data_IF_127514546484
#
_entry.id   IF_127514546484
#
_cell.length_a   1.000
_cell.length_b   1.000
_cell.length_c   1.000
_cell.angle_alpha   90.00
_cell.angle_beta   90.00
_cell.angle_gamma   90.00
#
_symmetry.space_group_name_H-M   'P 1'
#
loop_
_entity.id
_entity.type
_entity.pdbx_description
1 polymer ?
#
# COMPACT_ATOMS: atom_id res chain seq x y z
N UNK A 1 16.46 38.01 13.49
CA UNK A 1 15.38 38.03 12.96
C UNK A 1 14.62 36.08 13.37
N UNK A 2 13.36 36.50 12.91
CA UNK A 2 12.75 35.50 13.06
C UNK A 2 12.93 34.19 11.64
N UNK A 3 13.63 33.12 11.64
CA UNK A 3 13.56 31.98 10.73
C UNK A 3 11.90 32.08 10.44
N UNK A 4 11.41 32.67 9.48
CA UNK A 4 10.16 31.24 9.56
C UNK A 4 10.16 30.46 8.66
N UNK A 5 10.51 29.32 10.18
CA UNK A 5 10.58 28.17 9.43
C UNK A 5 9.61 27.89 7.99
N UNK A 6 10.37 27.02 6.88
CA UNK A 6 9.63 26.92 5.52
C UNK A 6 8.82 25.97 5.76
N UNK A 7 7.46 26.09 5.60
CA UNK A 7 6.35 25.07 6.12
C UNK A 7 6.31 24.09 4.78
N UNK A 8 6.37 22.93 5.65
CA UNK A 8 6.17 21.66 4.76
C UNK A 8 5.11 21.46 4.06
N UNK A 9 5.17 20.93 2.93
CA UNK A 9 3.90 20.10 1.85
C UNK A 9 4.61 18.65 2.44
N UNK A 10 3.64 18.10 2.34
CA UNK A 10 3.65 16.24 3.09
C UNK A 10 3.01 15.47 1.72
N UNK A 11 3.85 14.46 1.69
CA UNK A 11 2.59 13.55 0.60
C UNK A 11 2.49 12.11 1.69
N UNK A 12 1.31 11.12 1.84
CA UNK A 12 1.26 10.37 2.51
C UNK A 12 0.91 9.50 1.67
N UNK A 13 1.08 8.15 2.02
CA UNK A 13 0.53 6.42 1.10
C UNK A 13 0.63 5.65 2.41
N UNK A 14 -0.44 5.59 2.49
CA UNK A 14 -0.83 4.93 4.33
C UNK A 14 -1.26 3.58 4.11
N UNK A 15 -0.11 2.95 3.11
CA UNK A 15 -0.79 1.50 2.68
C UNK A 15 -0.78 0.51 4.01
N UNK A 16 -1.50 -0.84 3.77
CA UNK A 16 -1.78 -1.50 4.91
C UNK A 16 -0.60 -2.69 5.06
N UNK A 17 0.22 -2.64 3.94
CA UNK A 17 1.82 -3.65 4.43
C UNK A 17 2.81 -2.30 4.79
N UNK A 18 3.24 -1.17 4.16
CA UNK A 18 3.90 -0.08 4.08
C UNK A 18 3.37 1.20 4.47
N UNK A 19 3.81 2.23 5.25
CA UNK A 19 3.93 3.79 4.95
C UNK A 19 4.72 4.34 4.59
N UNK A 20 4.29 5.10 3.67
CA UNK A 20 5.59 5.90 2.38
C UNK A 20 5.14 7.22 2.98
N UNK A 21 6.45 8.58 3.18
CA UNK A 21 5.86 9.92 3.16
C UNK A 21 7.19 10.36 2.45
N UNK A 22 6.79 11.35 1.61
CA UNK A 22 7.62 11.92 1.24
C UNK A 22 7.26 13.70 1.29
N UNK A 23 8.41 14.71 1.34
CA UNK A 23 8.40 16.07 1.61
C UNK A 23 8.66 16.98 0.63
N UNK A 24 7.98 17.98 0.73
CA UNK A 24 8.76 19.45 -0.12
C UNK A 24 9.78 19.34 -0.27
N UNK A 25 10.64 19.44 0.40
CA UNK A 25 11.86 19.51 0.60
C UNK A 25 12.83 18.18 0.30
N UNK A 26 12.50 17.20 -0.07
CA UNK A 26 13.20 16.08 -0.87
C UNK A 26 12.83 15.34 -0.57
N UNK A 27 13.07 15.36 1.26
CA UNK A 27 12.76 13.94 2.08
C UNK A 27 12.04 13.08 2.15
N UNK A 28 12.28 11.67 2.51
CA UNK A 28 11.28 10.76 2.00
C UNK A 28 11.69 9.47 2.74
N UNK A 29 10.59 8.73 3.51
CA UNK A 29 10.81 7.48 4.43
C UNK A 29 9.75 6.25 3.88
N UNK A 30 10.41 4.81 4.05
CA UNK A 30 9.32 4.13 3.99
C UNK A 30 9.48 3.20 5.17
N UNK A 31 8.55 2.63 6.09
CA UNK A 31 8.44 1.76 7.04
C UNK A 31 7.13 0.78 6.75
N UNK A 32 7.84 -0.40 7.62
CA UNK A 32 5.88 -1.27 8.07
C UNK A 32 4.97 -0.64 8.87
N UNK A 33 3.81 -0.46 8.11
CA UNK A 33 2.79 -0.16 8.84
C UNK A 33 2.27 -1.11 9.92
N UNK A 34 2.98 -1.29 10.89
CA UNK A 34 2.74 -1.77 12.05
C UNK A 34 3.61 -1.39 13.08
N UNK A 35 3.04 -2.34 14.50
CA UNK A 35 3.71 -1.56 16.07
C UNK A 35 3.96 -2.87 16.30
N UNK A 36 5.17 -2.96 16.98
CA UNK A 36 5.53 -4.10 17.91
C UNK A 36 5.20 -3.79 19.38
N UNK A 37 4.42 -4.55 20.38
CA UNK A 37 4.82 -4.50 21.62
C UNK A 37 5.40 -5.37 22.32
N UNK A 38 6.16 -4.92 23.44
CA UNK A 38 6.69 -6.19 24.17
C UNK A 38 5.85 -7.08 24.43
N UNK A 39 5.67 -8.43 25.01
CA UNK A 39 4.94 -9.29 25.37
C UNK A 39 4.80 -9.70 27.00
N UNK A 40 6.09 -9.33 27.35
CA UNK A 40 6.14 -8.85 28.84
C UNK A 40 7.39 -8.16 29.54
N UNK A 41 7.78 -8.53 30.76
CA UNK A 41 8.79 -7.17 31.30
C UNK A 41 10.07 -7.53 30.59
N UNK A 42 10.25 -8.99 30.47
CA UNK A 42 11.91 -8.76 30.15
C UNK A 42 11.89 -8.47 28.70
N UNK A 43 11.03 -8.75 27.89
CA UNK A 43 10.58 -8.05 26.46
C UNK A 43 11.32 -6.70 26.58
N UNK A 44 9.93 -6.25 27.42
CA UNK A 44 10.19 -4.67 27.54
C UNK A 44 11.73 -4.10 27.91
N UNK A 45 12.43 -5.17 28.91
CA UNK A 45 13.47 -4.63 29.99
C UNK A 45 14.43 -4.61 27.90
N UNK A 46 14.34 -5.45 27.18
CA UNK A 46 15.21 -5.68 26.19
C UNK A 46 15.56 -4.43 24.86
N UNK A 47 14.15 -4.03 25.07
CA UNK A 47 13.30 -3.24 23.63
C UNK A 47 13.80 -1.88 24.24
N UNK A 48 13.49 -1.46 25.66
CA UNK A 48 13.96 -0.16 26.19
C UNK A 48 12.57 0.88 25.98
N UNK A 49 11.53 0.16 25.10
CA UNK A 49 10.51 0.94 25.14
C UNK A 49 9.33 0.20 25.39
N UNK A 50 8.14 1.03 25.76
CA UNK A 50 6.60 0.24 25.70
C UNK A 50 6.52 -0.29 23.88
N UNK A 51 6.67 1.04 23.08
CA UNK A 51 6.37 -0.14 21.70
C UNK A 51 7.21 0.26 21.16
N UNK A 52 7.70 0.11 19.77
CA UNK A 52 8.78 -0.29 18.46
C UNK A 52 7.85 -0.42 17.32
N UNK A 53 8.47 0.84 15.72
CA UNK A 53 8.33 0.67 14.66
C UNK A 53 9.46 1.08 13.76
N UNK A 54 9.00 0.63 12.73
CA UNK A 54 10.32 0.45 11.32
C UNK A 54 11.06 -0.45 11.69
N UNK A 55 11.89 -0.22 10.79
CA UNK A 55 13.08 -1.81 11.35
C UNK A 55 13.30 -2.08 12.70
N UNK A 56 13.07 -1.53 13.29
CA UNK A 56 13.31 -2.01 14.92
C UNK A 56 12.29 -3.57 15.18
N UNK A 57 11.26 -3.47 13.90
CA UNK A 57 10.61 -4.84 14.06
C UNK A 57 11.18 -6.26 13.80
N UNK A 58 12.27 -5.60 13.42
CA UNK A 58 13.04 -7.34 12.36
C UNK A 58 13.29 -8.26 13.28
N UNK A 59 13.66 -7.46 14.56
CA UNK A 59 14.72 -7.94 16.16
C UNK A 59 13.69 -8.22 17.15
N UNK A 60 13.69 -8.82 17.74
CA UNK A 60 13.39 -10.49 17.44
C UNK A 60 12.05 -10.42 17.67
N UNK A 61 11.40 -10.86 16.87
CA UNK A 61 10.29 -11.35 16.75
C UNK A 61 9.03 -12.50 17.85
N UNK A 62 9.94 -13.05 18.00
CA UNK A 62 9.57 -13.96 19.44
C UNK A 62 9.00 -12.85 21.07
N UNK A 63 9.76 -11.92 20.49
CA UNK A 63 9.51 -10.80 22.16
C UNK A 63 8.31 -10.08 21.91
N UNK A 64 7.89 -9.82 20.71
CA UNK A 64 7.01 -8.93 20.41
C UNK A 64 5.82 -9.26 19.95
N UNK A 65 4.67 -8.86 19.97
CA UNK A 65 3.25 -8.94 19.50
C UNK A 65 3.31 -7.55 18.50
N UNK A 66 3.47 -8.16 17.10
CA UNK A 66 3.51 -7.22 16.00
C UNK A 66 1.85 -7.37 15.65
N UNK A 67 1.51 -5.83 15.66
CA UNK A 67 0.07 -5.73 15.37
C UNK A 67 0.16 -4.41 13.89
N UNK A 68 -0.42 -5.07 12.77
CA UNK A 68 -0.71 -4.12 11.53
C UNK A 68 -1.99 -3.74 11.74
N UNK A 69 -2.17 -2.12 12.40
CA UNK A 69 -3.36 -1.55 12.80
C UNK A 69 -4.54 -1.50 11.08
N UNK A 70 -3.90 -1.68 10.09
CA UNK A 70 -4.57 -1.91 8.76
C UNK A 70 -4.98 -3.14 8.18
N UNK A 71 -4.73 -4.26 8.90
CA UNK A 71 -4.73 -5.50 8.02
C UNK A 71 -6.15 -6.31 8.65
N UNK A 72 -6.80 -6.79 7.57
CA UNK A 72 -7.46 -7.54 8.15
C UNK A 72 -8.89 -6.57 7.84
N UNK A 73 -10.08 -7.87 8.04
CA UNK A 73 -11.62 -6.75 8.49
C UNK A 73 -11.53 -5.22 9.13
N UNK A 74 -10.28 -5.07 10.16
CA UNK A 74 -10.20 -3.80 10.90
C UNK A 74 -10.37 -2.69 10.37
N UNK A 75 -10.23 -2.79 8.58
CA UNK A 75 -10.66 -1.48 7.81
C UNK A 75 -12.26 -1.41 7.09
N UNK A 76 -12.47 -3.12 7.34
CA UNK A 76 -13.66 -3.71 6.53
C UNK A 76 -14.92 -3.75 7.24
N UNK A 77 -15.19 -3.84 8.92
CA UNK A 77 -16.04 -3.88 9.78
C UNK A 77 -15.92 -5.36 10.51
N UNK A 78 -15.82 -5.48 11.18
CA UNK A 78 -16.17 -5.81 12.33
C UNK A 78 -17.09 -5.10 13.36
N UNK A 79 -17.49 -3.89 13.11
CA UNK A 79 -18.82 -2.52 13.71
C UNK A 79 -19.42 -3.84 14.42
N UNK A 80 -19.32 -4.33 15.55
CA UNK A 80 -20.71 -5.01 16.17
C UNK A 80 -20.17 -4.81 17.73
N UNK A 81 -20.51 -3.46 17.91
CA UNK A 81 -20.25 -3.38 19.32
C UNK A 81 -19.81 -2.25 19.45
N UNK A 82 -19.85 -1.12 20.39
CA UNK A 82 -19.12 -0.37 21.69
C UNK A 82 -17.83 -0.23 21.33
N UNK A 83 -17.42 0.03 20.60
CA UNK A 83 -16.13 -0.24 20.39
C UNK A 83 -15.17 1.16 20.28
N UNK A 84 -14.96 2.00 21.15
CA UNK A 84 -14.68 3.42 20.80
C UNK A 84 -12.93 3.11 21.15
N UNK A 85 -12.62 2.21 21.90
CA UNK A 85 -11.73 1.94 22.67
C UNK A 85 -10.66 1.08 21.22
N UNK A 86 -11.28 0.38 20.29
CA UNK A 86 -9.92 -0.38 19.28
C UNK A 86 -9.70 1.07 18.54
N UNK A 87 -11.04 1.45 17.81
CA UNK A 87 -10.68 2.50 17.16
C UNK A 87 -9.53 3.92 17.48
N UNK A 88 -9.96 4.04 18.78
CA UNK A 88 -8.12 5.14 19.41
C UNK A 88 -6.98 4.01 19.92
N UNK A 89 -7.08 2.78 19.79
CA UNK A 89 -6.11 1.97 19.53
C UNK A 89 -5.29 2.44 18.41
N UNK A 90 -6.25 1.98 17.14
CA UNK A 90 -5.71 2.29 15.99
C UNK A 90 -5.42 3.70 15.64
N UNK A 91 -6.34 4.18 15.71
CA UNK A 91 -5.51 5.83 15.82
C UNK A 91 -3.93 6.25 16.52
N UNK A 92 -4.20 5.29 17.76
CA UNK A 92 -2.99 5.46 18.36
C UNK A 92 -1.79 5.20 17.55
N UNK A 93 -1.99 3.50 17.03
CA UNK A 93 -0.88 3.22 16.82
C UNK A 93 -0.28 3.55 15.03
N UNK A 94 -1.33 4.11 14.28
CA UNK A 94 -1.11 5.12 12.93
C UNK A 94 -0.24 5.83 13.33
N UNK A 95 -0.63 7.14 14.43
CA UNK A 95 0.48 7.94 15.24
C UNK A 95 1.16 8.01 15.25
N UNK A 96 2.00 6.96 16.27
CA UNK A 96 2.69 5.94 16.42
C UNK A 96 3.77 5.87 15.35
N UNK A 97 3.21 5.17 14.11
CA UNK A 97 3.81 5.62 12.77
C UNK A 97 4.61 6.36 12.37
N UNK A 98 3.21 7.48 11.75
CA UNK A 98 3.16 8.61 11.44
C UNK A 98 4.33 9.82 12.30
N UNK A 99 4.82 9.38 13.17
CA UNK A 99 5.05 10.35 14.43
C UNK A 99 6.64 9.63 13.64
N UNK A 100 7.12 8.43 14.12
CA UNK A 100 8.49 7.83 13.93
C UNK A 100 8.78 8.22 12.81
N UNK A 101 7.94 8.21 11.83
CA UNK A 101 8.41 8.47 10.32
C UNK A 101 9.06 9.89 10.42
N UNK A 102 8.30 11.05 10.73
CA UNK A 102 8.58 12.22 10.74
C UNK A 102 9.74 12.36 11.60
N UNK A 103 10.04 12.11 12.87
CA UNK A 103 11.80 11.80 13.62
C UNK A 103 12.45 11.34 13.12
N UNK A 104 12.14 10.33 12.22
CA UNK A 104 13.18 10.00 11.31
C UNK A 104 13.42 10.41 10.07
N UNK A 105 13.18 11.48 9.83
CA UNK A 105 13.30 12.47 8.64
C UNK A 105 13.84 13.50 9.16
N UNK A 106 13.75 14.06 10.61
CA UNK A 106 14.14 15.09 11.08
C UNK A 106 13.20 16.17 11.21
N UNK A 107 12.01 15.88 10.81
CA UNK A 107 10.89 16.98 10.61
C UNK A 107 10.26 16.95 12.01
N UNK A 108 10.16 18.29 12.42
CA UNK A 108 9.40 18.55 13.47
C UNK A 108 7.99 18.80 12.94
N UNK A 109 6.98 18.04 13.83
CA UNK A 109 5.70 18.07 13.43
C UNK A 109 5.00 20.09 13.32
N UNK A 110 5.74 20.36 13.84
CA UNK A 110 5.56 21.91 13.64
C UNK A 110 6.09 22.87 12.30
N UNK A 111 6.78 22.05 11.70
CA UNK A 111 7.11 22.51 10.43
C UNK A 111 6.12 22.32 9.29
N UNK A 112 5.11 21.10 9.63
CA UNK A 112 4.43 20.55 8.25
C UNK A 112 3.08 21.24 8.36
N UNK A 113 2.75 21.88 7.34
CA UNK A 113 1.34 23.03 7.04
C UNK A 113 0.47 22.36 6.63
N UNK A 114 0.77 21.28 5.53
CA UNK A 114 -0.22 20.44 4.97
C UNK A 114 0.25 19.01 4.03
N UNK A 115 -0.46 18.39 4.55
CA UNK A 115 -0.67 16.94 3.21
C UNK A 115 -2.01 16.44 2.87
N UNK A 116 -1.44 15.51 1.56
CA UNK A 116 -2.17 15.01 1.39
C UNK A 116 -2.07 13.46 1.62
N UNK A 117 -3.16 12.68 1.99
CA UNK A 117 -2.95 11.16 1.96
C UNK A 117 -3.94 10.14 1.45
N UNK A 118 -3.10 9.25 0.41
CA UNK A 118 -3.36 8.42 -0.09
C UNK A 118 -4.40 7.44 0.44
N UNK A 119 -5.53 6.91 0.39
CA UNK A 119 -6.42 5.79 1.12
C UNK A 119 -6.98 5.14 -0.52
N UNK A 120 -7.62 3.93 -0.02
CA UNK A 120 -7.85 2.44 -1.12
C UNK A 120 -9.17 3.01 -1.90
N UNK A 121 -9.64 3.24 -2.80
CA UNK A 121 -10.25 3.59 -3.75
C UNK A 121 -12.12 3.88 -3.35
N UNK A 122 -12.44 2.82 -2.88
CA UNK A 122 -13.31 2.18 -2.43
C UNK A 122 -13.69 2.70 -0.60
N UNK A 123 -13.16 2.92 -0.54
CA UNK A 123 -12.91 3.12 0.88
C UNK A 123 -14.33 3.84 1.59
N UNK A 124 -15.34 3.49 2.28
CA UNK A 124 -16.38 4.24 2.90
C UNK A 124 -16.55 5.94 3.52
N UNK A 125 -17.01 6.39 3.82
CA UNK A 125 -17.07 7.82 4.11
C UNK A 125 -16.60 7.86 5.62
N UNK A 126 -16.82 6.47 6.40
CA UNK A 126 -16.05 6.67 7.98
C UNK A 126 -14.55 6.52 7.78
N UNK A 127 -14.37 5.47 6.52
CA UNK A 127 -13.01 5.11 6.83
C UNK A 127 -12.42 6.42 6.22
N UNK A 128 -12.55 7.18 5.17
CA UNK A 128 -12.12 8.48 4.70
C UNK A 128 -11.78 9.20 5.86
N UNK A 129 -12.73 9.69 6.93
CA UNK A 129 -12.85 10.24 7.86
C UNK A 129 -11.58 9.87 9.18
N UNK A 130 -11.47 8.74 9.13
CA UNK A 130 -10.90 7.86 10.39
C UNK A 130 -9.11 8.74 9.32
N UNK A 131 -9.06 7.93 8.52
CA UNK A 131 -7.52 8.57 7.75
C UNK A 131 -7.31 10.10 8.04
N UNK A 132 -8.27 10.60 7.62
CA UNK A 132 -8.50 12.35 7.82
C UNK A 132 -8.28 12.86 9.00
N UNK A 133 -8.26 11.67 10.11
CA UNK A 133 -8.37 12.19 11.68
C UNK A 133 -6.96 11.69 11.87
N UNK A 134 -6.34 10.78 11.42
CA UNK A 134 -4.65 10.23 11.52
C UNK A 134 -4.23 11.14 11.16
N UNK A 135 -4.11 11.30 10.06
CA UNK A 135 -3.54 12.47 9.36
C UNK A 135 -3.38 13.80 10.21
N UNK A 136 -4.67 14.64 10.62
CA UNK A 136 -4.72 15.30 11.14
C UNK A 136 -3.97 15.66 12.59
N UNK A 137 -3.57 14.48 13.33
CA UNK A 137 -2.39 14.27 14.40
C UNK A 137 -1.19 14.85 13.99
N UNK A 138 -0.82 14.89 13.00
CA UNK A 138 0.05 15.15 12.59
C UNK A 138 0.74 16.32 11.64
N UNK A 139 -0.43 16.81 10.83
CA UNK A 139 -0.80 17.80 10.45
C UNK A 139 -1.75 18.81 10.29
N UNK A 140 -1.69 20.14 10.70
CA UNK A 140 -3.02 20.68 10.71
C UNK A 140 -3.79 20.89 9.40
N UNK A 141 -3.86 20.70 8.57
CA UNK A 141 -4.35 20.84 7.26
C UNK A 141 -4.17 18.90 6.30
N UNK A 142 -5.00 18.33 6.27
CA UNK A 142 -4.93 17.23 5.77
C UNK A 142 -5.86 16.89 4.73
N UNK A 143 -5.59 15.96 3.13
CA UNK A 143 -7.47 15.99 2.83
C UNK A 143 -6.64 14.57 2.09
N UNK A 144 -7.70 13.36 2.13
CA UNK A 144 -7.49 12.13 1.75
C UNK A 144 -7.82 12.18 0.07
N UNK A 145 -7.30 11.16 -0.06
CA UNK A 145 -7.43 10.87 -2.05
C UNK A 145 -7.65 9.52 -2.23
N UNK A 146 -7.84 8.94 -2.91
CA UNK A 146 -7.52 7.47 -3.59
C UNK A 146 -6.01 7.88 -3.95
N UNK A 147 -5.64 6.03 -3.66
CA UNK A 147 -4.34 6.02 -3.95
C UNK A 147 -4.27 5.27 -5.25
N UNK A 148 -4.56 5.50 -6.22
CA UNK A 148 -4.29 5.36 -7.82
C UNK A 148 -4.51 6.92 -7.97
N UNK A 149 -5.72 7.30 -7.47
CA UNK A 149 -5.51 8.85 -8.45
C UNK A 149 -4.36 9.52 -8.21
N UNK A 150 -3.83 9.71 -6.44
CA UNK A 150 -2.14 9.92 -6.69
C UNK A 150 -1.57 9.50 -7.30
N UNK A 151 -1.16 8.56 -7.72
CA UNK A 151 -0.40 8.06 -8.58
C UNK A 151 -0.05 8.45 -10.15
N UNK A 152 -1.69 8.64 -10.53
CA UNK A 152 -1.94 9.23 -11.58
C UNK A 152 -1.99 10.74 -11.44
N UNK A 153 -1.84 11.50 -10.46
CA UNK A 153 -1.15 13.00 -10.65
C UNK A 153 0.36 13.14 -10.54
N UNK A 154 0.67 11.94 -9.58
CA UNK A 154 2.14 12.05 -9.84
C UNK A 154 3.06 12.25 -11.36
N UNK A 155 2.78 11.10 -11.58
CA UNK A 155 3.03 10.55 -13.03
C UNK A 155 2.37 11.56 -14.38
N UNK A 156 1.60 12.83 -14.29
CA UNK A 156 0.95 13.57 -15.05
C UNK A 156 0.08 12.20 -16.08
N UNK A 157 -0.88 11.22 -15.77
CA UNK A 157 -1.72 10.37 -16.29
C UNK A 157 -3.37 11.19 -15.96
N UNK A 158 -3.66 12.03 -15.98
CA UNK A 158 -4.63 12.40 -15.56
C UNK A 158 -6.29 12.32 -16.84
N UNK A 159 -5.36 11.71 -17.67
CA UNK A 159 -6.65 11.47 -18.75
C UNK A 159 -5.74 10.24 -19.70
N UNK A 160 -7.01 9.12 -20.31
CA UNK A 160 -6.44 8.38 -21.11
C UNK A 160 -5.50 7.80 -20.64
N UNK A 161 -5.88 7.17 -18.98
CA UNK A 161 -4.99 6.13 -18.54
C UNK A 161 -6.11 5.61 -17.34
N UNK A 162 -5.83 3.87 -17.35
CA UNK A 162 -5.80 3.06 -16.32
C UNK A 162 -5.43 2.81 -15.45
N UNK A 163 -5.61 3.72 -13.88
CA UNK A 163 -4.45 3.12 -13.38
C UNK A 163 -4.61 1.68 -12.08
N UNK A 164 -4.15 0.86 -12.35
CA UNK A 164 -3.97 -0.40 -11.61
C UNK A 164 -3.39 -0.71 -10.39
N UNK A 165 -3.65 -0.09 -9.29
CA UNK A 165 -2.96 0.14 -8.00
C UNK A 165 -3.10 -1.24 -6.93
N UNK A 166 -2.26 -2.64 -7.15
CA UNK A 166 -1.98 -3.52 -6.54
C UNK A 166 -1.26 -3.38 -5.18
N UNK A 167 -1.89 -3.63 -3.82
CA UNK A 167 -1.83 -3.17 -2.29
C UNK A 167 -1.58 -4.62 -1.83
N UNK A 168 -1.56 -4.65 -0.67
CA UNK A 168 -1.45 -6.23 0.09
C UNK A 168 -2.68 -6.40 0.09
N UNK A 169 -3.72 -5.52 0.27
CA UNK A 169 -5.21 -6.30 0.87
C UNK A 169 -6.08 -5.94 -0.37
N UNK A 170 -5.78 -5.20 -1.38
CA UNK A 170 -6.65 -4.79 -2.37
C UNK A 170 -6.03 -4.47 -3.63
N UNK A 171 -6.66 -4.99 -4.53
CA UNK A 171 -6.37 -4.43 -5.59
C UNK A 171 -7.42 -3.02 -6.16
N UNK A 172 -7.20 -1.71 -6.31
CA UNK A 172 -7.86 -0.57 -6.73
C UNK A 172 -7.71 -0.08 -8.13
N UNK A 173 -8.71 0.30 -8.72
CA UNK A 173 -8.59 0.40 -10.06
C UNK A 173 -9.56 1.50 -10.38
N UNK A 174 -8.25 2.57 -11.43
CA UNK A 174 -8.71 4.15 -11.16
C UNK A 174 -8.82 4.80 -12.55
N UNK A 175 -10.18 4.23 -13.46
CA UNK A 175 -9.99 5.14 -14.87
C UNK A 175 -10.31 6.71 -14.68
N UNK A 176 -8.57 7.36 -15.75
CA UNK A 176 -8.65 8.66 -15.45
C UNK A 176 -9.20 9.23 -16.73
N UNK A 177 -10.40 9.88 -16.68
CA UNK A 177 -10.88 10.62 -18.02
C UNK A 177 -10.71 11.96 -17.89
N UNK A 178 -10.18 12.76 -17.52
CA UNK A 178 -9.79 14.18 -17.61
C UNK A 178 -10.60 14.31 -16.63
N UNK A 179 -11.25 14.14 -15.80
CA UNK A 179 -11.79 14.64 -14.25
C UNK A 179 -11.30 14.26 -12.92
N UNK A 180 -11.78 14.49 -12.10
CA UNK A 180 -11.48 13.68 -10.57
C UNK A 180 -12.19 12.50 -10.88
N UNK A 181 -12.24 11.19 -10.55
CA UNK A 181 -12.45 10.08 -10.22
C UNK A 181 -13.80 9.97 -8.94
N UNK A 182 -15.13 9.95 -9.85
CA UNK A 182 -15.84 9.60 -8.79
C UNK A 182 -16.29 7.95 -8.58
N UNK A 183 -16.29 7.38 -7.17
CA UNK A 183 -16.62 6.12 -6.39
C UNK A 183 -17.12 5.21 -7.22
N UNK A 184 -17.97 5.73 -7.98
CA UNK A 184 -18.78 4.69 -8.73
C UNK A 184 -18.00 4.19 -9.74
N UNK A 185 -17.24 5.01 -10.57
CA UNK A 185 -16.05 4.80 -11.67
C UNK A 185 -15.18 4.30 -11.52
N UNK A 186 -15.02 4.19 -10.16
CA UNK A 186 -13.50 3.13 -9.35
C UNK A 186 -13.65 1.80 -9.09
N UNK A 187 -13.04 1.02 -9.37
CA UNK A 187 -13.09 -0.63 -8.79
C UNK A 187 -12.39 -0.73 -7.92
N UNK A 188 -12.99 -1.74 -6.59
CA UNK A 188 -11.77 -2.16 -5.66
C UNK A 188 -12.32 -3.89 -5.87
N UNK A 189 -11.35 -4.91 -5.67
CA UNK A 189 -11.20 -5.83 -5.92
C UNK A 189 -10.68 -6.52 -4.22
N UNK A 190 -11.30 -7.49 -3.70
CA UNK A 190 -10.69 -7.65 -2.26
C UNK A 190 -9.81 -8.30 -1.76
N UNK A 191 -8.77 -8.69 -2.73
CA UNK A 191 -7.62 -9.68 -2.92
C UNK A 191 -6.36 -8.43 -3.13
N UNK A 192 -4.87 -9.17 -2.76
CA UNK A 192 -4.04 -8.40 -3.34
C UNK A 192 -2.40 -9.10 -2.86
N UNK A 193 -1.60 -8.57 -2.47
CA UNK A 193 -0.15 -9.12 -2.09
C UNK A 193 -0.30 -10.24 -0.53
N UNK A 194 -1.32 -9.79 0.21
CA UNK A 194 -1.38 -10.69 1.53
C UNK A 194 -2.13 -12.26 1.14
N UNK A 195 -2.68 -12.08 -0.14
CA UNK A 195 -3.63 -13.56 -0.03
C UNK A 195 -2.28 -14.40 -1.26
N UNK A 196 -1.64 -13.39 -2.20
CA UNK A 196 -0.52 -14.13 -2.60
C UNK A 196 0.77 -14.89 -1.40
N UNK A 197 0.52 -14.57 -0.21
CA UNK A 197 1.66 -15.04 0.85
C UNK A 197 1.15 -15.95 1.15
N UNK A 198 -0.36 -15.87 1.66
CA UNK A 198 -1.12 -17.33 2.02
C UNK A 198 -1.03 -18.39 1.28
N UNK A 199 -1.20 -18.46 0.01
CA UNK A 199 -1.07 -19.38 -1.00
C UNK A 199 0.40 -19.85 -1.41
N UNK A 200 1.07 -19.15 -0.98
CA UNK A 200 2.92 -19.41 -1.11
C UNK A 200 2.80 -20.53 0.31
N UNK A 201 2.18 -19.46 1.11
CA UNK A 201 2.77 -20.68 3.05
C UNK A 201 1.85 -21.56 3.01
N UNK A 202 0.42 -22.00 2.20
CA UNK A 202 0.20 -23.27 2.35
C UNK A 202 0.36 -23.83 1.00
N UNK A 203 0.92 -24.01 0.18
CA UNK A 203 1.85 -24.41 -0.88
C UNK A 203 2.69 -24.97 0.13
N UNK A 204 3.54 -24.42 0.71
CA UNK A 204 4.92 -24.85 1.20
C UNK A 204 4.54 -25.86 2.27
N UNK A 205 3.52 -25.40 3.04
CA UNK A 205 2.96 -26.37 4.42
C UNK A 205 2.48 -27.83 4.07
N UNK A 206 2.20 -27.68 2.90
CA UNK A 206 1.65 -28.80 2.27
C UNK A 206 3.09 -29.71 1.83
N UNK A 207 3.58 -28.93 0.87
CA UNK A 207 5.03 -29.75 0.22
C UNK A 207 5.72 -30.35 2.08
N UNK A 208 5.94 -29.31 3.25
CA UNK A 208 6.38 -29.28 4.17
C UNK A 208 6.19 -29.08 5.18
N UNK A 209 5.17 -30.08 5.91
CA UNK A 209 4.79 -29.80 7.23
C UNK A 209 4.95 -29.34 8.41
N UNK A 210 6.86 -29.30 8.35
CA UNK A 210 7.36 -29.20 9.75
C UNK A 210 8.07 -28.42 9.48
N UNK A 211 8.22 -27.78 8.83
CA UNK A 211 8.86 -26.20 8.10
C UNK A 211 8.40 -25.08 8.97
N UNK A 212 9.48 -24.57 9.57
CA UNK A 212 9.26 -23.35 10.20
C UNK A 212 10.00 -22.24 9.61
N UNK A 213 9.00 -20.81 9.72
CA UNK A 213 9.22 -19.32 9.08
C UNK A 213 7.99 -18.42 9.34
N UNK A 214 8.47 -17.45 8.90
CA UNK A 214 7.88 -16.65 9.80
C UNK A 214 6.90 -15.97 8.06
N UNK A 215 5.94 -15.53 8.70
CA UNK A 215 5.06 -14.78 7.52
C UNK A 215 5.50 -13.18 7.03
N UNK A 216 6.62 -13.02 7.06
CA UNK A 216 7.58 -11.62 6.61
C UNK A 216 8.79 -12.24 6.09
N UNK A 217 9.27 -13.43 6.42
CA UNK A 217 9.91 -14.21 5.44
C UNK A 217 9.15 -14.56 4.17
N UNK A 218 8.09 -15.14 4.14
CA UNK A 218 7.44 -15.43 3.02
C UNK A 218 7.31 -14.25 2.14
N UNK A 219 6.89 -12.99 2.48
CA UNK A 219 6.83 -11.86 1.77
C UNK A 219 8.01 -11.69 1.72
N UNK A 220 9.48 -11.61 2.23
CA UNK A 220 10.14 -10.84 1.19
C UNK A 220 11.18 -12.12 0.38
N UNK A 221 10.94 -13.29 0.23
CA UNK A 221 11.23 -13.63 -1.31
C UNK A 221 10.16 -13.32 -2.06
N UNK A 222 8.83 -13.30 -1.75
CA UNK A 222 7.80 -12.64 -2.92
C UNK A 222 8.11 -11.59 -3.24
N UNK A 223 8.02 -10.72 -2.41
CA UNK A 223 9.07 -9.27 -3.30
C UNK A 223 10.34 -9.51 -3.98
N UNK A 224 10.99 -10.29 -3.35
CA UNK A 224 12.54 -10.09 -4.29
C UNK A 224 12.16 -11.28 -5.22
N UNK A 225 11.38 -12.40 -5.61
CA UNK A 225 11.72 -13.50 -6.61
C UNK A 225 10.67 -13.83 -6.90
N UNK A 226 9.61 -12.83 -6.56
CA UNK A 226 8.05 -13.21 -7.17
C UNK A 226 7.46 -12.75 -8.96
N UNK A 227 7.21 -14.00 -9.26
CA UNK A 227 7.35 -14.03 -11.14
C UNK A 227 5.88 -14.37 -11.42
N UNK A 228 5.43 -14.57 -12.42
CA UNK A 228 3.84 -14.63 -13.32
C UNK A 228 4.40 -15.95 -14.26
N UNK A 229 5.98 -15.59 -14.74
CA UNK A 229 6.21 -16.75 -16.09
C UNK A 229 6.10 -18.02 -15.11
N UNK A 230 5.75 -18.76 -16.93
CA UNK A 230 5.65 -20.25 -16.84
C UNK A 230 6.75 -21.35 -16.52
N UNK A 231 8.01 -20.86 -16.84
CA UNK A 231 9.00 -21.33 -16.26
C UNK A 231 10.02 -19.98 -15.44
N UNK A 232 11.14 -20.33 -14.35
CA UNK A 232 12.10 -19.70 -13.69
C UNK A 232 13.15 -20.46 -12.91
N UNK A 233 14.34 -19.58 -12.89
CA UNK A 233 15.09 -20.15 -11.66
C UNK A 233 14.64 -20.80 -10.68
N UNK A 234 15.66 -21.39 -9.92
CA UNK A 234 15.55 -22.03 -8.56
C UNK A 234 15.53 -20.88 -7.42
N UNK A 235 14.83 -21.10 -7.03
CA UNK A 235 14.74 -20.08 -5.28
C UNK A 235 15.54 -20.55 -4.38
N UNK A 236 16.26 -20.88 -3.90
CA UNK A 236 16.75 -21.89 -3.21
C UNK A 236 16.86 -21.60 -1.71
N UNK A 237 16.22 -21.59 -0.66
CA UNK A 237 16.12 -20.60 0.65
C UNK A 237 16.47 -21.91 1.57
N UNK A 238 17.58 -21.49 2.94
CA UNK A 238 17.42 -22.48 3.93
C UNK A 238 16.35 -21.86 4.88
N UNK A 239 15.74 -23.32 5.36
CA UNK A 239 14.48 -23.17 6.48
C UNK A 239 15.09 -24.00 7.43
N UNK A 240 14.24 -24.02 8.60
CA UNK A 240 14.80 -25.37 9.60
C UNK A 240 13.38 -26.02 9.34
N UNK A 241 13.70 -27.45 9.41
CA UNK A 241 12.45 -28.24 8.86
C UNK A 241 12.49 -29.61 10.14
N UNK A 242 11.60 -29.94 10.68
CA UNK A 242 11.99 -31.05 11.78
C UNK A 242 12.94 -30.57 12.68
N UNK A 243 12.98 -29.33 12.62
CA UNK A 243 14.50 -28.88 13.87
C UNK A 243 15.86 -29.15 13.40
N UNK A 244 15.91 -28.85 11.70
CA UNK A 244 17.12 -29.24 10.80
C UNK A 244 17.52 -28.40 10.22
N UNK A 245 18.39 -27.62 9.84
CA UNK A 245 18.33 -26.95 8.46
C UNK A 245 18.32 -27.72 6.94
N UNK A 246 17.69 -27.12 6.46
CA UNK A 246 17.21 -28.02 5.00
C UNK A 246 16.90 -26.70 3.74
N UNK A 247 17.81 -27.45 2.41
CA UNK A 247 17.43 -26.00 1.33
C UNK A 247 16.23 -26.56 0.87
N UNK A 248 15.49 -25.95 0.13
CA UNK A 248 14.20 -25.81 -0.25
C UNK A 248 14.05 -25.03 -1.28
N UNK A 249 13.66 -25.91 -2.44
CA UNK A 249 13.50 -24.54 -3.74
C UNK A 249 11.78 -23.74 -3.41
N UNK A 250 12.04 -22.75 -3.68
CA UNK A 250 10.52 -21.83 -3.58
C UNK A 250 10.40 -21.24 -4.33
N UNK A 251 10.91 -21.57 -5.67
CA UNK A 251 10.23 -20.94 -7.06
C UNK A 251 9.25 -21.46 -8.02
N UNK A 252 8.98 -23.03 -7.51
CA UNK A 252 7.49 -23.37 -7.85
C UNK A 252 6.62 -22.21 -6.75
N UNK A 253 6.39 -22.91 -5.83
CA UNK A 253 5.34 -22.37 -4.74
C UNK A 253 5.40 -20.49 -5.00
N UNK A 254 6.02 -19.73 -5.11
CA UNK A 254 5.96 -18.69 -5.64
C UNK A 254 5.51 -17.86 -6.84
N UNK A 255 5.84 -18.75 -8.27
CA UNK A 255 5.22 -18.80 -9.13
C UNK A 255 4.02 -18.67 -9.38
N UNK A 256 3.36 -19.98 -8.92
CA UNK A 256 2.09 -20.22 -8.23
C UNK A 256 1.05 -19.48 -8.20
N UNK A 257 1.73 -18.69 -6.70
CA UNK A 257 0.55 -17.90 -5.59
C UNK A 257 0.86 -16.62 -6.71
N UNK A 258 1.88 -16.15 -7.46
CA UNK A 258 2.05 -14.54 -7.79
C UNK A 258 0.87 -14.94 -9.08
N UNK A 259 0.42 -16.07 -9.72
CA UNK A 259 -0.47 -16.37 -10.60
C UNK A 259 -1.79 -15.96 -10.61
N UNK A 260 -2.09 -16.06 -9.37
CA UNK A 260 -3.18 -16.08 -8.30
C UNK A 260 -4.09 -14.42 -8.74
N UNK A 261 -2.78 -13.23 -8.96
CA UNK A 261 -3.52 -12.06 -9.07
C UNK A 261 -3.54 -11.69 -10.28
N UNK A 262 -3.19 -12.24 -11.25
CA UNK A 262 -3.66 -12.46 -12.57
C UNK A 262 -5.01 -11.84 -13.12
N UNK A 263 -6.00 -13.25 -12.78
CA UNK A 263 -7.26 -13.15 -13.08
C UNK A 263 -8.40 -12.14 -12.69
N UNK A 264 -7.90 -11.20 -10.71
CA UNK A 264 -8.48 -10.75 -10.26
C UNK A 264 -8.43 -9.12 -11.04
N UNK A 265 -6.90 -8.83 -11.27
CA UNK A 265 -6.61 -7.83 -11.79
C UNK A 265 -7.31 -7.36 -13.53
N UNK A 266 -7.48 -8.32 -14.21
CA UNK A 266 -7.96 -8.67 -15.45
C UNK A 266 -9.80 -8.49 -15.52
N UNK A 267 -10.02 -8.93 -14.26
CA UNK A 267 -11.66 -9.09 -14.05
C UNK A 267 -11.90 -7.72 -13.84
N UNK A 268 -11.26 -6.89 -13.00
CA UNK A 268 -11.38 -5.92 -12.12
C UNK A 268 -11.41 -4.94 -13.46
N UNK A 269 -10.38 -4.49 -14.44
CA UNK A 269 -10.13 -4.09 -15.56
C UNK A 269 -11.23 -4.09 -16.39
N UNK A 270 -12.12 -5.23 -16.54
CA UNK A 270 -13.88 -5.82 -17.03
C UNK A 270 -14.40 -4.70 -16.44
N UNK A 271 -14.27 -4.96 -15.73
CA UNK A 271 -15.82 -4.14 -14.47
C UNK A 271 -15.39 -2.89 -14.54
N UNK A 272 -14.01 -2.41 -14.60
CA UNK A 272 -14.05 -0.79 -14.65
C UNK A 272 -14.42 0.02 -16.04
N UNK A 273 -13.85 -0.88 -17.29
CA UNK A 273 -14.96 -0.49 -18.55
C UNK A 273 -16.03 -0.60 -18.65
N UNK A 274 -16.66 -1.24 -18.14
CA UNK A 274 -18.08 -2.00 -18.27
C UNK A 274 -19.35 -0.67 -18.70
N UNK A 275 -19.07 0.54 -18.39
CA UNK A 275 -19.60 1.71 -18.19
C UNK A 275 -19.23 2.46 -18.92
N UNK A 276 -17.92 2.66 -19.83
CA UNK A 276 -17.66 3.35 -20.52
C UNK A 276 -17.95 3.07 -22.53
N UNK A 277 -18.02 3.79 -23.62
CA UNK A 277 -18.12 3.53 -25.01
C UNK A 277 -16.86 2.98 -25.49
N UNK A 278 -16.88 2.58 -26.65
CA UNK A 278 -15.54 1.54 -26.86
C UNK A 278 -14.56 2.91 -27.65
N UNK A 279 -15.15 4.44 -27.70
CA UNK A 279 -13.84 5.08 -28.19
C UNK A 279 -12.71 5.31 -26.49
N UNK A 280 -13.53 5.28 -25.77
CA UNK A 280 -12.94 5.78 -24.12
C UNK A 280 -12.54 4.54 -23.96
N UNK A 281 -13.00 3.33 -23.94
CA UNK A 281 -12.32 2.23 -23.56
C UNK A 281 -11.22 2.11 -24.58
N UNK A 282 -10.85 2.12 -25.39
CA UNK A 282 -9.94 2.19 -26.45
C UNK A 282 -8.99 2.81 -25.94
N UNK A 283 -9.33 4.08 -25.63
CA UNK A 283 -7.98 5.09 -25.17
C UNK A 283 -7.05 4.99 -23.61
N UNK A 284 -8.23 4.16 -22.79
CA UNK A 284 -7.91 3.77 -21.10
C UNK A 284 -7.04 2.56 -21.63
N UNK A 285 -7.54 1.40 -22.68
CA UNK A 285 -6.34 0.70 -22.77
C UNK A 285 -4.93 0.75 -23.43
N UNK A 286 -5.79 2.22 -24.50
CA UNK A 286 -4.11 2.47 -24.47
C UNK A 286 -2.87 2.75 -23.75
N UNK A 287 -3.33 3.29 -22.48
CA UNK A 287 -2.43 3.24 -21.08
C UNK A 287 -2.48 2.63 -19.83
N UNK A 288 -2.17 1.72 -19.59
CA UNK A 288 -2.56 0.84 -18.14
C UNK A 288 -1.39 1.08 -17.61
N UNK A 289 -1.79 1.47 -16.26
CA UNK A 289 -0.30 1.34 -15.48
C UNK A 289 -0.65 0.83 -14.06
N UNK A 290 0.22 -0.17 -13.91
CA UNK A 290 0.17 -1.03 -12.93
C UNK A 290 1.10 -0.51 -11.68
N UNK A 291 0.37 -0.01 -10.56
CA UNK A 291 0.95 0.34 -9.38
C UNK A 291 0.85 -0.41 -8.39
N UNK A 292 1.55 -0.14 -7.15
CA UNK A 292 1.93 -0.77 -5.87
C UNK A 292 2.54 -2.07 -5.93
N UNK A 293 2.63 -2.19 -4.74
CA UNK A 293 4.10 -3.54 -4.71
C UNK A 293 3.85 -4.19 -5.28
N UNK A 294 2.34 -5.07 -5.25
CA UNK A 294 2.00 -6.03 -6.06
C UNK A 294 2.07 -5.89 -7.78
N UNK A 295 2.00 -4.60 -8.06
CA UNK A 295 2.47 -4.52 -9.95
C UNK A 295 3.63 -4.65 -10.19
N UNK A 296 4.33 -5.09 -9.11
CA UNK A 296 5.61 -5.46 -9.86
C UNK A 296 6.31 -6.63 -9.76
N UNK A 297 5.18 -7.13 -9.44
CA UNK A 297 5.70 -8.95 -9.85
C UNK A 297 6.07 -8.63 -11.60
N UNK A 298 7.08 -9.96 -11.39
CA UNK A 298 8.03 -10.19 -12.73
C UNK A 298 6.97 -10.56 -13.80
N UNK A 299 6.79 -10.32 -15.33
CA UNK A 299 6.43 -10.82 -16.24
C UNK A 299 4.25 -10.35 -15.94
N UNK A 300 4.30 -9.97 -15.02
CA UNK A 300 2.66 -9.14 -14.85
C UNK A 300 2.20 -8.28 -15.98
N UNK A 301 2.67 -7.02 -16.11
CA UNK A 301 2.35 -6.47 -16.95
C UNK A 301 2.27 -7.10 -18.45
N UNK A 302 3.26 -8.23 -18.83
CA UNK A 302 3.36 -9.12 -19.95
C UNK A 302 2.26 -9.61 -20.55
N UNK A 303 1.93 -10.56 -19.16
CA UNK A 303 0.43 -11.44 -18.84
C UNK A 303 -0.64 -10.71 -19.23
N UNK A 304 -0.93 -9.34 -18.35
CA UNK A 304 -2.29 -8.65 -18.27
C UNK A 304 -1.94 -8.33 -19.81
N UNK A 305 -1.29 -7.34 -20.50
CA UNK A 305 -0.98 -6.78 -21.55
C UNK A 305 -1.64 -8.01 -22.88
N UNK A 306 -1.02 -8.93 -22.75
CA UNK A 306 -1.69 -10.31 -23.98
C UNK A 306 -2.86 -10.73 -23.36
N UNK A 307 -3.72 -10.88 -21.75
CA UNK A 307 -5.09 -11.27 -21.88
C UNK A 307 -5.74 -9.78 -22.81
N UNK A 308 -5.49 -8.68 -22.17
CA UNK A 308 -6.37 -7.45 -22.75
C UNK A 308 -6.63 -7.39 -24.16
N UNK A 309 -5.38 -8.01 -24.98
CA UNK A 309 -5.41 -7.86 -26.33
C UNK A 309 -6.11 -8.75 -26.73
N UNK A 310 -6.39 -9.91 -26.15
CA UNK A 310 -7.32 -11.17 -26.79
C UNK A 310 -8.86 -10.72 -26.92
N UNK A 311 -8.46 -10.03 -25.55
CA UNK A 311 -10.22 -9.98 -25.69
C UNK A 311 -10.79 -8.17 -26.41
N UNK A 312 -9.58 -7.06 -26.70
CA UNK A 312 -9.99 -5.43 -26.46
C UNK A 312 -9.06 -5.25 -28.43
N UNK A 313 -8.22 -6.78 -28.44
CA UNK A 313 -7.35 -6.39 -29.53
C UNK A 313 -6.30 -5.45 -29.42
N UNK A 314 -6.24 -4.40 -28.99
CA UNK A 314 -4.74 -3.30 -28.32
C UNK A 314 -5.01 -2.89 -27.15
N UNK A 315 -3.88 -3.14 -26.29
CA UNK A 315 -3.54 -2.65 -25.08
C UNK A 315 -2.26 -2.59 -24.66
N UNK A 316 -2.42 -1.50 -23.78
CA UNK A 316 -0.12 -0.85 -23.34
C UNK A 316 -0.43 -1.23 -21.64
N UNK A 317 0.57 -1.95 -21.48
CA UNK A 317 0.78 -2.24 -20.16
C UNK A 317 1.78 -1.96 -19.51
N UNK A 318 2.08 -1.10 -18.96
CA UNK A 318 3.09 -0.73 -18.16
C UNK A 318 3.24 -0.62 -16.82
N UNK A 319 4.41 -0.48 -16.16
CA UNK A 319 5.28 -0.38 -14.26
C UNK A 319 5.40 0.99 -14.48
N UNK A 320 4.59 1.39 -12.92
CA UNK A 320 5.18 2.22 -12.24
C UNK A 320 6.34 2.63 -12.29
N UNK A 321 7.63 3.48 -12.21
CA UNK A 321 9.11 2.69 -11.75
C UNK A 321 9.38 2.97 -10.38
N UNK A 322 9.04 4.03 -9.79
CA UNK A 322 9.55 4.60 -7.73
C UNK A 322 8.30 3.88 -7.43
N UNK A 323 7.43 2.83 -7.69
CA UNK A 323 6.39 1.94 -6.65
C UNK A 323 6.05 2.27 -5.48
N UNK A 324 7.47 2.17 -4.78
CA UNK A 324 7.27 2.80 -3.31
C UNK A 324 6.90 4.04 -2.83
N UNK A 325 7.08 5.18 -3.47
CA UNK A 325 6.59 6.26 -3.37
C UNK A 325 6.02 7.14 -4.01
N UNK A 326 5.77 6.42 -5.39
CA UNK A 326 4.43 7.02 -6.61
C UNK A 326 3.37 7.59 -6.21
N UNK A 327 2.12 6.56 -4.94
CA UNK A 327 1.70 7.25 -4.34
C UNK A 327 1.76 8.85 -3.55
N UNK A 328 3.03 8.90 -2.52
CA UNK A 328 3.17 9.66 -1.84
C UNK A 328 4.08 10.73 -2.43
N UNK A 329 4.54 10.78 -3.82
CA UNK A 329 4.56 11.76 -4.45
C UNK A 329 3.60 12.28 -5.36
N UNK A 330 2.71 11.67 -5.62
CA UNK A 330 1.31 12.15 -6.36
C UNK A 330 0.84 13.22 -5.22
N UNK A 331 0.76 12.83 -3.69
CA UNK A 331 0.08 13.16 -2.78
C UNK A 331 0.63 14.42 -2.50
N UNK A 332 1.92 14.46 -2.63
CA UNK A 332 3.12 15.65 -2.40
C UNK A 332 2.81 16.22 -3.58
N UNK A 333 2.61 16.09 -4.59
CA UNK A 333 2.52 17.29 -5.45
C UNK A 333 1.04 17.90 -5.92
N UNK A 334 0.07 17.00 -5.62
CA UNK A 334 -1.33 17.45 -4.88
C UNK A 334 -1.54 18.23 -3.78
N UNK A 335 -0.44 17.97 -2.72
CA UNK A 335 -0.16 19.44 -2.22
C UNK A 335 0.36 20.82 -1.89
N UNK A 336 1.26 20.43 -2.79
CA UNK A 336 2.26 21.62 -3.31
C UNK A 336 1.09 22.43 -4.41
N UNK A 337 -0.02 21.72 -5.42
CA UNK A 337 -0.49 22.19 -6.56
C UNK A 337 -1.79 22.89 -6.54
N UNK A 338 -1.97 22.75 -5.25
CA UNK A 338 -3.85 22.82 -4.68
C UNK A 338 -3.48 24.65 -4.16
N UNK A 339 -4.40 25.09 -4.56
CA UNK A 339 -4.76 26.85 -4.52
C UNK A 339 -4.64 27.11 -2.95
N UNK A 340 -4.23 27.96 -2.43
CA UNK A 340 -3.98 28.36 -0.64
C UNK A 340 -5.52 28.37 -0.29
N UNK A 341 -6.63 28.98 -1.12
CA UNK A 341 -8.01 29.26 -1.29
C UNK A 341 -8.42 28.20 -0.44
N UNK A 342 -8.07 26.79 -1.09
CA UNK A 342 -8.91 25.77 -0.66
C UNK A 342 -8.20 25.18 0.38
N UNK A 343 -7.03 24.96 0.62
CA UNK A 343 -6.67 25.03 1.86
C UNK A 343 -7.17 25.69 3.22
N UNK A 344 -7.36 27.38 3.03
CA UNK A 344 -8.35 28.28 3.44
C UNK A 344 -9.57 27.84 3.89
N UNK A 345 -10.05 27.29 3.52
CA UNK A 345 -11.64 26.56 3.49
C UNK A 345 -11.35 25.17 4.44
N UNK A 346 -10.69 24.70 3.83
CA UNK A 346 -10.39 23.48 5.34
C UNK A 346 -10.41 23.59 6.34
N UNK A 347 -9.45 25.01 6.41
CA UNK A 347 -9.24 25.79 8.21
C UNK A 347 -10.53 26.00 9.01
N UNK A 348 -11.51 26.86 8.08
CA UNK A 348 -12.76 27.18 8.57
C UNK A 348 -13.96 26.18 8.44
N UNK A 349 -14.10 24.97 8.29
CA UNK A 349 -14.59 23.53 7.98
C UNK A 349 -13.88 22.70 9.39
N UNK A 350 -13.17 23.08 10.17
CA UNK A 350 -12.68 22.16 11.20
C UNK A 350 -12.74 22.81 12.45
#
# INVERSE_FOLDING_TARGET
>A
GIHMSKKLAVGIDLGTSKTAIVTSDSRRICVPTAVGRPKDRIARRVTGRESVVGDDLKHPSLSLDVIRPLSGAQFKYERRGDDASVEQAVLSDLHLILQHSMTRLGIDQAEVSQCVIGVPSRAELPAQQFVLDVGRRVCPQAIVVPEPFAVAYGIGHLSDALIVDIGAGTIDICPMVGTYPMTESQVTVGTGGDAVDRAITESLLEMLPEAVFRADEIRELKERYGSVAVEGEEVLVTLTVAGRPQRVDFGPALREGCRLILQPVVDGIFEALESYDYQTQKALLGRIVLAGGGGQVHGLDAHVEMQLRKEFGEARVQKVHDFVYAGAHGALRLAVDMPAEHWDSLKSAA
#
